data_IF_704085267978
#
_entry.id   IF_704085267978
#
_cell.length_a   1.000
_cell.length_b   1.000
_cell.length_c   1.000
_cell.angle_alpha   90.00
_cell.angle_beta   90.00
_cell.angle_gamma   90.00
#
_symmetry.space_group_name_H-M   'P 1'
#
loop_
_entity.id
_entity.type
_entity.pdbx_description
1 polymer ?
#
# COMPACT_ATOMS: atom_id res chain seq x y z
N UNK A 1 34.91 -29.86 -1.80
CA UNK A 1 34.73 -28.72 -1.71
C UNK A 1 32.99 -28.51 -1.43
N UNK A 2 32.16 -29.65 -1.51
CA UNK A 2 30.89 -29.60 -1.39
C UNK A 2 30.37 -29.44 -0.32
N UNK A 3 31.17 -30.23 1.21
CA UNK A 3 30.99 -30.33 2.49
C UNK A 3 31.52 -28.70 3.31
N UNK A 4 32.57 -28.12 2.76
CA UNK A 4 32.90 -26.87 3.89
C UNK A 4 31.75 -25.83 3.62
N UNK A 5 31.30 -25.97 2.05
CA UNK A 5 29.99 -24.95 1.64
C UNK A 5 29.21 -25.17 3.03
N UNK A 6 28.44 -25.96 3.25
CA UNK A 6 27.65 -26.13 4.16
C UNK A 6 27.43 -26.14 5.70
N UNK A 7 29.19 -26.39 6.05
CA UNK A 7 29.45 -25.75 7.49
C UNK A 7 29.63 -24.77 7.26
N UNK A 8 29.58 -23.71 6.93
CA UNK A 8 29.78 -22.14 6.78
C UNK A 8 29.37 -21.89 6.78
N UNK A 9 27.52 -22.06 6.15
CA UNK A 9 26.63 -21.75 6.29
C UNK A 9 25.86 -21.39 7.04
N UNK A 10 26.35 -23.13 7.92
CA UNK A 10 25.68 -23.37 9.24
C UNK A 10 26.16 -22.16 10.53
N UNK A 11 27.20 -22.08 10.66
CA UNK A 11 28.47 -21.37 11.44
C UNK A 11 27.59 -19.94 11.11
N UNK A 12 27.64 -19.48 10.01
CA UNK A 12 26.87 -18.32 9.78
C UNK A 12 25.34 -17.79 10.63
N UNK A 13 24.54 -19.10 10.41
CA UNK A 13 23.26 -19.27 10.79
C UNK A 13 23.13 -19.73 12.20
N UNK A 14 24.29 -19.85 13.03
CA UNK A 14 24.53 -19.91 14.53
C UNK A 14 25.12 -18.55 14.89
N UNK A 15 25.87 -17.97 14.64
CA UNK A 15 26.51 -17.13 15.40
C UNK A 15 25.92 -15.55 15.75
N UNK A 16 24.98 -15.52 14.45
CA UNK A 16 23.58 -14.89 14.23
C UNK A 16 22.48 -15.12 15.26
N UNK A 17 22.52 -16.09 15.77
CA UNK A 17 21.59 -16.59 17.14
C UNK A 17 22.50 -16.40 18.53
N UNK A 18 23.55 -16.30 18.52
CA UNK A 18 24.38 -16.24 19.61
C UNK A 18 24.41 -14.57 19.68
N UNK A 19 24.49 -13.93 18.88
CA UNK A 19 24.80 -12.44 18.97
C UNK A 19 23.50 -11.57 19.77
N UNK A 20 22.45 -12.22 19.83
CA UNK A 20 21.13 -11.45 20.22
C UNK A 20 21.00 -12.53 21.94
N UNK A 21 21.69 -12.79 22.54
CA UNK A 21 21.67 -13.08 24.35
C UNK A 21 21.83 -12.54 24.87
N UNK A 22 21.92 -11.37 24.68
CA UNK A 22 21.83 -10.69 26.02
C UNK A 22 20.60 -9.10 25.71
N UNK A 23 19.52 -9.40 25.90
CA UNK A 23 18.41 -8.46 26.23
C UNK A 23 17.64 -9.18 27.43
N UNK A 24 17.39 -8.64 27.95
CA UNK A 24 17.22 -8.92 29.83
C UNK A 24 15.39 -9.54 29.72
N UNK A 25 15.14 -10.54 29.73
CA UNK A 25 13.80 -10.91 29.89
C UNK A 25 13.07 -10.21 30.75
N UNK A 26 12.59 -8.99 30.79
CA UNK A 26 11.04 -8.76 31.75
C UNK A 26 10.65 -9.66 31.83
N UNK A 27 10.52 -10.62 33.04
CA UNK A 27 9.90 -11.36 33.87
C UNK A 27 8.24 -11.48 33.36
N UNK A 28 7.69 -12.62 32.72
CA UNK A 28 6.83 -13.50 33.07
C UNK A 28 5.77 -12.90 33.99
N UNK A 29 4.52 -12.10 33.35
CA UNK A 29 3.47 -12.69 33.73
C UNK A 29 2.36 -13.13 32.93
N UNK A 30 2.28 -14.28 32.47
CA UNK A 30 1.51 -15.48 31.29
C UNK A 30 1.51 -14.77 29.82
N UNK A 31 1.24 -15.77 29.07
CA UNK A 31 1.41 -16.35 27.51
C UNK A 31 0.24 -15.15 27.21
N UNK A 32 -0.08 -14.30 27.86
CA UNK A 32 -1.54 -13.38 27.85
C UNK A 32 -1.17 -12.38 26.67
N UNK A 33 -1.74 -12.12 25.48
CA UNK A 33 -1.95 -10.88 24.62
C UNK A 33 -2.34 -9.95 24.99
N UNK A 34 -1.72 -8.68 24.92
CA UNK A 34 -2.70 -7.26 25.60
C UNK A 34 -3.51 -6.64 25.08
N UNK A 35 -3.80 -7.05 23.69
CA UNK A 35 -4.98 -6.83 22.68
C UNK A 35 -5.69 -7.79 22.75
N UNK A 36 -5.74 -9.07 23.15
CA UNK A 36 -7.34 -9.83 23.64
C UNK A 36 -7.38 -9.81 24.68
N UNK A 37 -6.35 -9.94 25.48
CA UNK A 37 -6.34 -10.09 27.30
C UNK A 37 -6.76 -11.50 27.17
N UNK A 38 -6.22 -12.46 26.39
CA UNK A 38 -7.00 -13.77 26.14
C UNK A 38 -5.04 -14.63 26.71
N UNK A 39 -4.77 -15.98 26.33
CA UNK A 39 -4.01 -16.98 26.17
C UNK A 39 -3.60 -16.44 24.61
N UNK A 40 -2.21 -16.22 24.57
CA UNK A 40 -1.90 -16.26 23.20
C UNK A 40 -1.97 -17.21 22.43
N UNK A 41 -3.09 -17.45 21.35
CA UNK A 41 -2.58 -17.92 20.35
C UNK A 41 -1.94 -18.02 19.48
N UNK A 42 -1.10 -19.04 18.52
CA UNK A 42 0.00 -18.63 17.53
C UNK A 42 0.71 -17.67 18.14
N UNK A 43 1.40 -17.19 19.32
CA UNK A 43 2.32 -16.51 19.79
C UNK A 43 3.49 -15.56 18.73
N UNK A 44 3.64 -14.60 18.89
CA UNK A 44 4.65 -13.88 17.95
C UNK A 44 4.87 -12.71 18.29
N UNK A 45 6.28 -12.91 18.32
CA UNK A 45 7.09 -12.06 18.96
C UNK A 45 7.61 -10.92 18.04
N UNK A 46 7.87 -9.54 18.99
CA UNK A 46 8.46 -8.76 17.82
C UNK A 46 9.82 -8.29 17.77
N UNK A 47 10.18 -7.26 17.21
CA UNK A 47 11.81 -7.24 17.46
C UNK A 47 12.09 -6.22 18.68
N UNK A 48 11.08 -6.31 19.43
CA UNK A 48 11.12 -4.90 20.58
C UNK A 48 11.11 -6.05 21.96
N UNK A 49 11.08 -7.50 21.41
CA UNK A 49 10.77 -8.55 22.55
C UNK A 49 9.33 -8.49 23.24
N UNK A 50 7.86 -8.15 22.57
CA UNK A 50 6.74 -8.32 22.83
C UNK A 50 6.11 -9.23 22.34
N UNK A 51 5.06 -10.01 23.04
CA UNK A 51 4.15 -11.11 22.42
C UNK A 51 3.12 -10.75 22.26
N UNK A 52 2.52 -11.38 20.93
CA UNK A 52 1.50 -11.09 21.02
C UNK A 52 0.50 -12.20 20.40
N UNK A 53 -1.01 -12.72 19.50
CA UNK A 53 -1.59 -13.28 19.46
C UNK A 53 -1.00 -12.92 17.61
N UNK A 54 -0.69 -14.05 16.45
CA UNK A 54 -0.78 -13.97 15.45
C UNK A 54 -1.86 -13.35 14.64
N UNK A 55 -2.98 -13.64 15.15
CA UNK A 55 -3.97 -12.92 14.58
C UNK A 55 -4.25 -11.38 14.86
N UNK A 56 -4.14 -11.34 16.00
CA UNK A 56 -4.09 -9.96 16.59
C UNK A 56 -3.69 -8.95 16.03
N UNK A 57 -1.96 -9.69 16.09
CA UNK A 57 -0.94 -8.87 15.13
C UNK A 57 -1.45 -8.35 13.79
N UNK A 58 -1.59 -9.19 13.37
CA UNK A 58 -2.23 -9.26 11.89
C UNK A 58 -3.18 -8.27 11.77
N UNK A 59 -4.20 -8.12 12.38
CA UNK A 59 -5.94 -7.44 12.11
C UNK A 59 -5.22 -6.23 12.67
N UNK A 60 -4.23 -5.97 13.72
CA UNK A 60 -3.59 -4.30 13.92
C UNK A 60 -2.96 -3.69 12.92
N UNK A 61 -1.96 -4.63 11.97
CA UNK A 61 -1.63 -4.53 10.77
C UNK A 61 -2.32 -3.64 9.54
N UNK A 62 -3.69 -4.11 9.53
CA UNK A 62 -4.69 -4.20 8.67
C UNK A 62 -5.26 -3.09 8.80
N UNK A 63 -5.58 -2.44 10.00
CA UNK A 63 -6.16 -1.45 10.20
C UNK A 63 -5.65 -0.06 10.46
N UNK A 64 -3.95 -0.14 10.19
CA UNK A 64 -3.63 0.98 10.61
C UNK A 64 -3.31 1.62 8.67
N UNK A 65 -3.83 3.01 9.11
CA UNK A 65 -3.59 3.33 7.29
C UNK A 65 -3.01 3.60 6.47
N UNK A 66 -2.07 2.80 7.00
CA UNK A 66 -0.66 3.22 5.73
C UNK A 66 0.15 2.24 5.47
N UNK A 67 0.43 2.02 4.00
CA UNK A 67 1.58 1.08 3.73
C UNK A 67 2.85 1.15 4.71
N UNK A 68 3.02 1.51 5.88
CA UNK A 68 4.24 1.07 6.94
C UNK A 68 4.28 0.31 7.92
N UNK A 69 5.19 0.26 8.69
CA UNK A 69 5.85 -1.02 9.28
C UNK A 69 4.96 -0.59 10.71
N UNK A 70 4.11 -1.90 11.27
CA UNK A 70 3.43 -1.17 12.48
C UNK A 70 4.34 -0.80 14.06
N UNK A 71 3.50 0.32 14.73
CA UNK A 71 4.31 0.21 15.69
C UNK A 71 3.92 -0.76 16.82
N UNK A 72 4.72 -0.90 18.05
CA UNK A 72 4.43 -2.06 18.68
C UNK A 72 3.30 -1.45 19.58
N UNK A 73 2.63 -2.15 20.20
CA UNK A 73 1.18 -1.95 20.91
C UNK A 73 1.51 -1.59 22.46
N UNK A 74 2.48 -2.24 22.88
CA UNK A 74 3.01 -1.89 24.49
C UNK A 74 3.88 -0.43 24.68
N UNK A 75 5.12 -0.59 23.30
CA UNK A 75 6.36 0.26 23.76
C UNK A 75 6.38 1.22 22.39
N UNK A 76 5.53 1.32 21.69
CA UNK A 76 5.66 2.17 20.74
C UNK A 76 7.06 2.15 19.49
N UNK A 77 7.74 0.96 19.97
CA UNK A 77 8.98 0.62 19.14
C UNK A 77 8.52 0.37 17.64
N UNK A 78 9.29 0.64 16.33
CA UNK A 78 8.71 0.48 15.04
C UNK A 78 9.15 -1.32 15.15
N UNK A 79 8.07 -1.82 14.54
CA UNK A 79 8.65 -3.15 14.50
C UNK A 79 8.63 -3.53 12.95
N UNK A 80 9.95 -4.11 12.57
CA UNK A 80 10.40 -4.15 11.06
C UNK A 80 10.51 -5.88 10.89
N UNK A 81 10.62 -6.73 12.28
CA UNK A 81 10.13 -8.26 12.09
C UNK A 81 9.70 -8.84 12.80
N UNK A 82 8.97 -9.62 12.82
CA UNK A 82 8.05 -10.61 13.28
C UNK A 82 8.75 -12.12 13.58
N UNK A 83 8.86 -12.62 14.76
CA UNK A 83 9.79 -13.83 14.84
C UNK A 83 8.32 -15.07 15.39
N UNK A 84 7.92 -16.28 14.82
CA UNK A 84 6.97 -16.53 14.95
C UNK A 84 7.25 -18.15 16.34
N UNK A 85 6.73 -17.84 17.54
CA UNK A 85 7.00 -18.60 18.72
C UNK A 85 6.51 -20.03 19.00
N UNK A 86 6.30 -20.62 17.82
CA UNK A 86 5.11 -21.85 17.58
C UNK A 86 5.73 -23.01 16.72
N UNK A 87 5.33 -23.52 16.57
CA UNK A 87 5.44 -25.40 15.93
C UNK A 87 4.64 -25.76 14.90
N UNK A 88 4.81 -25.65 13.90
CA UNK A 88 4.04 -26.29 12.86
C UNK A 88 3.23 -27.36 12.71
N UNK A 89 3.38 -27.80 13.70
CA UNK A 89 2.79 -29.59 13.88
C UNK A 89 1.32 -29.89 14.11
N UNK A 90 0.23 -28.63 14.02
CA UNK A 90 -1.26 -28.75 13.87
C UNK A 90 -1.32 -28.18 13.15
N UNK A 91 -1.56 -28.63 11.97
CA UNK A 91 -1.68 -27.66 10.69
C UNK A 91 -2.99 -27.14 10.23
N UNK A 92 -3.60 -26.46 11.20
CA UNK A 92 -5.09 -25.26 10.98
C UNK A 92 -4.45 -24.58 9.93
N UNK A 93 -5.57 -24.39 9.27
CA UNK A 93 -5.40 -23.64 7.99
C UNK A 93 -5.14 -21.78 8.98
N UNK A 94 -6.00 -21.66 10.30
CA UNK A 94 -5.36 -20.23 10.78
C UNK A 94 -4.07 -20.13 10.29
N UNK A 95 -3.15 -21.31 10.98
CA UNK A 95 -1.90 -20.91 11.39
C UNK A 95 -1.14 -20.92 10.34
N UNK A 96 -1.68 -21.35 9.28
CA UNK A 96 -0.92 -21.38 7.96
C UNK A 96 -1.28 -19.76 7.34
N UNK A 97 -2.54 -19.38 7.40
CA UNK A 97 -2.49 -18.49 7.20
C UNK A 97 -2.17 -17.14 7.72
N UNK A 98 -1.52 -17.16 9.05
CA UNK A 98 -0.83 -16.31 10.08
C UNK A 98 0.60 -16.54 9.73
N UNK A 99 1.14 -17.68 9.52
CA UNK A 99 2.60 -17.94 8.74
C UNK A 99 2.83 -17.23 7.57
N UNK A 100 2.16 -17.13 6.89
CA UNK A 100 2.02 -16.60 5.33
C UNK A 100 1.82 -14.90 5.71
N UNK A 101 1.27 -14.41 6.26
CA UNK A 101 0.97 -12.95 6.44
C UNK A 101 2.25 -12.67 7.29
N UNK A 102 2.80 -13.23 8.34
CA UNK A 102 3.80 -12.79 9.24
C UNK A 102 5.31 -13.09 7.71
N UNK A 103 5.26 -13.83 7.30
CA UNK A 103 5.86 -14.15 5.82
C UNK A 103 6.14 -12.92 5.35
N UNK A 104 4.56 -12.52 4.72
CA UNK A 104 4.93 -11.18 3.98
C UNK A 104 5.10 -9.81 4.76
N UNK A 105 4.66 -9.90 5.45
CA UNK A 105 5.27 -8.73 6.73
C UNK A 105 6.94 -8.25 6.55
N UNK A 106 7.23 -10.04 6.88
CA UNK A 106 8.39 -9.89 7.54
C UNK A 106 9.56 -9.23 6.13
N UNK A 107 9.14 -9.70 4.91
CA UNK A 107 9.54 -9.33 3.92
C UNK A 107 9.26 -8.00 2.75
N UNK A 108 7.39 -7.40 3.73
CA UNK A 108 7.86 -6.15 3.50
C UNK A 108 8.65 -5.23 4.24
N UNK A 109 9.28 -5.57 5.72
CA UNK A 109 10.14 -3.81 6.15
C UNK A 109 10.87 -4.89 6.73
N UNK A 110 11.73 -6.14 6.71
CA UNK A 110 13.16 -6.28 7.04
C UNK A 110 14.16 -6.14 6.47
N UNK A 111 13.90 -5.19 4.89
CA UNK A 111 14.99 -4.67 4.41
C UNK A 111 15.80 -5.30 3.60
N UNK A 112 15.40 -6.62 3.25
CA UNK A 112 16.02 -7.51 1.95
C UNK A 112 15.23 -7.17 0.30
N UNK A 113 15.58 -6.61 -0.39
CA UNK A 113 15.29 -5.91 -1.67
C UNK A 113 13.86 -7.34 -1.90
N UNK A 114 13.01 -7.00 -2.20
CA UNK A 114 11.52 -7.21 -2.44
C UNK A 114 11.84 -7.22 -4.17
N UNK A 115 10.75 -8.49 -4.51
CA UNK A 115 10.91 -8.90 -5.98
C UNK A 115 10.11 -7.93 -6.68
N UNK A 116 9.63 -7.93 -7.90
CA UNK A 116 8.88 -7.48 -8.77
C UNK A 116 7.58 -7.30 -8.52
N UNK A 117 7.50 -9.06 -8.52
CA UNK A 117 6.03 -9.00 -8.73
C UNK A 117 5.11 -8.73 -7.00
N UNK A 118 5.56 -8.38 -6.10
CA UNK A 118 5.34 -8.09 -4.77
C UNK A 118 4.40 -6.32 -5.11
N UNK A 119 5.81 -5.54 -5.56
CA UNK A 119 5.25 -4.31 -5.87
C UNK A 119 4.21 -3.98 -7.30
N UNK A 120 3.69 -5.25 -8.15
CA UNK A 120 2.84 -5.14 -8.87
C UNK A 120 1.55 -5.76 -8.56
N UNK A 121 1.05 -6.37 -7.58
CA UNK A 121 0.15 -6.92 -6.23
C UNK A 121 0.16 -5.92 -5.32
N UNK A 122 0.44 -4.71 -4.89
CA UNK A 122 0.43 -3.30 -4.46
C UNK A 122 -0.07 -2.28 -5.57
N UNK A 123 0.14 -2.71 -6.80
CA UNK A 123 -0.27 -1.09 -8.02
C UNK A 123 -1.96 -1.35 -8.02
N UNK A 124 -2.50 -1.98 -7.99
CA UNK A 124 -4.26 -1.63 -8.50
C UNK A 124 -4.34 -0.84 -7.21
N UNK A 125 -4.36 -0.68 -6.08
CA UNK A 125 -4.67 0.16 -4.76
C UNK A 125 -3.92 1.29 -4.83
N UNK A 126 -2.52 0.78 -5.14
CA UNK A 126 -2.12 2.34 -5.34
C UNK A 126 -2.62 3.22 -6.39
N UNK A 127 -2.60 2.53 -7.56
CA UNK A 127 -3.15 3.05 -8.49
C UNK A 127 -4.40 3.73 -8.41
N UNK A 128 -5.64 3.52 -7.77
CA UNK A 128 -6.87 3.83 -7.37
C UNK A 128 -6.84 5.14 -6.17
N UNK A 129 -5.55 4.91 -5.38
CA UNK A 129 -5.54 6.24 -4.78
C UNK A 129 -4.87 7.55 -5.67
N UNK A 130 -3.68 7.09 -6.87
CA UNK A 130 -3.13 7.97 -7.87
C UNK A 130 -4.39 8.12 -8.16
N UNK A 131 -5.00 7.71 -9.07
CA UNK A 131 -6.56 7.90 -9.74
C UNK A 131 -7.24 8.97 -8.89
N UNK A 132 -7.62 9.17 -7.99
CA UNK A 132 -8.54 9.90 -6.66
C UNK A 132 -7.74 11.51 -6.97
N UNK A 133 -6.66 11.38 -6.36
CA UNK A 133 -5.80 12.41 -6.31
C UNK A 133 -5.32 12.99 -7.82
N UNK A 134 -5.05 12.73 -9.31
CA UNK A 134 -5.44 13.48 -10.46
C UNK A 134 -6.50 13.32 -10.26
N UNK A 135 -7.79 13.07 -10.50
CA UNK A 135 -9.02 13.78 -10.03
C UNK A 135 -9.42 14.61 -9.37
N UNK A 136 -8.25 15.50 -8.78
CA UNK A 136 -8.90 16.96 -8.07
C UNK A 136 -9.01 17.99 -8.90
N UNK A 137 -8.84 19.06 -8.27
CA UNK A 137 -9.08 20.66 -9.66
C UNK A 137 -7.85 20.62 -9.56
N UNK A 138 -6.45 20.34 -8.88
CA UNK A 138 -5.39 20.53 -9.07
C UNK A 138 -4.61 19.44 -10.14
N UNK A 139 -5.23 18.23 -10.18
CA UNK A 139 -4.96 16.63 -10.79
C UNK A 139 -5.17 17.66 -12.32
N UNK A 140 -6.21 17.79 -12.69
CA UNK A 140 -7.34 18.32 -13.90
C UNK A 140 -6.02 19.26 -14.63
N UNK A 141 -5.71 20.30 -13.95
CA UNK A 141 -4.55 21.15 -14.31
C UNK A 141 -3.28 20.53 -15.29
N UNK A 142 -2.89 19.88 -14.04
CA UNK A 142 -1.93 18.78 -14.62
C UNK A 142 -1.81 17.87 -15.80
N UNK A 143 -2.88 17.32 -16.03
CA UNK A 143 -3.32 16.51 -16.92
C UNK A 143 -3.56 17.40 -18.13
N UNK A 144 -3.72 18.93 -17.78
CA UNK A 144 -4.06 19.94 -19.28
C UNK A 144 -3.10 20.54 -19.27
N UNK A 145 -1.60 20.65 -18.91
CA UNK A 145 -0.38 20.99 -19.05
C UNK A 145 0.08 19.59 -19.73
N UNK A 146 -0.09 18.50 -19.02
CA UNK A 146 0.63 17.38 -20.11
C UNK A 146 -0.30 17.18 -21.63
N UNK A 147 -1.39 17.27 -21.39
CA UNK A 147 -1.44 17.04 -23.18
C UNK A 147 -0.67 18.35 -23.73
N UNK A 148 -0.85 19.58 -23.37
CA UNK A 148 0.17 20.56 -24.09
C UNK A 148 1.28 20.43 -24.39
N UNK A 149 2.46 20.14 -23.39
CA UNK A 149 3.11 19.25 -24.15
C UNK A 149 3.35 18.30 -24.82
N UNK A 150 2.25 17.33 -24.78
CA UNK A 150 2.70 15.95 -25.74
C UNK A 150 1.96 16.68 -27.03
N UNK A 151 1.08 17.94 -27.02
CA UNK A 151 0.63 18.38 -28.11
C UNK A 151 1.74 18.93 -29.25
N UNK A 152 2.23 19.88 -27.87
CA UNK A 152 3.81 20.57 -28.71
C UNK A 152 5.03 19.90 -29.20
N UNK A 153 5.42 18.64 -28.47
CA UNK A 153 6.25 17.64 -28.25
C UNK A 153 5.65 16.90 -30.28
N UNK A 154 4.90 16.55 -30.14
CA UNK A 154 4.15 15.90 -31.55
C UNK A 154 4.24 17.40 -32.46
N UNK A 155 4.33 18.46 -32.45
CA UNK A 155 4.15 19.46 -33.18
C UNK A 155 6.05 19.62 -33.77
N UNK A 156 6.68 19.22 -32.27
CA UNK A 156 8.02 19.94 -32.88
C UNK A 156 8.78 18.63 -33.78
N UNK A 157 7.87 17.38 -33.17
CA UNK A 157 8.58 16.55 -33.86
C UNK A 157 8.09 16.09 -35.38
N UNK A 158 7.42 16.43 -35.50
CA UNK A 158 6.23 17.39 -37.14
C UNK A 158 7.00 18.00 -38.05
N UNK A 159 7.72 19.64 -37.25
CA UNK A 159 8.39 20.20 -37.70
C UNK A 159 10.04 19.78 -37.56
N UNK A 160 10.63 18.71 -37.32
CA UNK A 160 11.76 18.58 -37.23
C UNK A 160 12.38 17.62 -38.25
N UNK A 161 11.28 17.04 -38.83
CA UNK A 161 11.60 15.43 -39.72
C UNK A 161 11.78 16.37 -41.65
N UNK A 162 12.82 16.70 -41.76
CA UNK A 162 12.85 16.89 -43.24
C UNK A 162 12.65 16.01 -44.32
N UNK A 163 11.64 15.42 -44.01
CA UNK A 163 11.19 13.87 -45.08
C UNK A 163 9.28 13.83 -45.20
N UNK A 164 8.92 14.80 -46.10
CA UNK A 164 7.70 13.94 -46.85
C UNK A 164 7.02 12.96 -46.67
N UNK A 165 5.87 12.68 -46.70
CA UNK A 165 4.79 11.64 -47.69
C UNK A 165 5.52 10.31 -47.00
N UNK A 166 5.21 9.49 -45.87
CA UNK A 166 3.93 8.23 -45.95
C UNK A 166 2.97 8.61 -44.72
N UNK A 167 2.45 8.06 -45.32
CA UNK A 167 1.22 7.95 -44.34
C UNK A 167 0.93 7.11 -43.55
N UNK A 168 1.94 7.00 -42.46
CA UNK A 168 1.29 6.63 -41.37
C UNK A 168 0.22 6.45 -40.22
N UNK A 169 -0.25 5.44 -40.22
CA UNK A 169 -1.87 5.42 -40.37
C UNK A 169 -1.59 5.53 -38.53
N UNK A 170 -0.83 5.70 -37.98
CA UNK A 170 -0.19 5.75 -36.77
C UNK A 170 -0.17 6.98 -36.29
N UNK A 171 -0.08 8.37 -37.02
CA UNK A 171 -0.16 9.61 -36.89
C UNK A 171 -1.95 10.23 -36.74
N UNK A 172 -2.19 9.45 -37.41
CA UNK A 172 -3.72 9.55 -37.49
C UNK A 172 -4.56 8.67 -36.05
N UNK A 173 -3.92 8.05 -35.94
CA UNK A 173 -4.91 7.09 -34.64
C UNK A 173 -4.23 7.58 -33.52
N UNK A 174 -3.14 8.28 -33.40
CA UNK A 174 -2.68 9.41 -32.47
C UNK A 174 -3.21 10.81 -32.09
N UNK A 175 -3.76 10.94 -32.73
CA UNK A 175 -4.99 12.84 -32.98
C UNK A 175 -6.18 11.89 -32.42
N UNK A 176 -6.80 10.66 -32.79
CA UNK A 176 -7.66 10.42 -32.10
C UNK A 176 -7.95 9.71 -30.73
N UNK A 177 -6.49 8.56 -30.18
CA UNK A 177 -6.66 8.72 -29.16
C UNK A 177 -5.88 10.21 -27.90
N UNK A 178 -5.35 11.17 -28.68
CA UNK A 178 -5.72 13.34 -27.91
C UNK A 178 -7.11 13.61 -28.23
N UNK A 179 -7.65 13.41 -28.88
CA UNK A 179 -9.21 13.81 -29.15
C UNK A 179 -10.18 12.85 -28.03
N UNK A 180 -9.96 11.86 -27.79
CA UNK A 180 -10.79 10.70 -27.25
C UNK A 180 -10.63 10.67 -25.57
N UNK A 181 -9.41 11.05 -25.58
CA UNK A 181 -8.87 11.28 -24.17
C UNK A 181 -9.27 12.65 -23.44
N UNK A 182 -9.71 13.65 -24.41
CA UNK A 182 -9.67 15.03 -24.40
C UNK A 182 -11.38 15.16 -24.39
N UNK A 183 -12.59 13.88 -25.14
CA UNK A 183 -13.60 13.98 -24.58
C UNK A 183 -14.11 13.25 -23.23
N UNK A 184 -12.95 12.31 -22.94
CA UNK A 184 -13.01 11.62 -21.48
C UNK A 184 -12.90 12.37 -20.68
N UNK A 185 -11.94 13.52 -20.68
CA UNK A 185 -11.74 14.53 -19.66
C UNK A 185 -12.67 15.45 -18.95
N UNK A 186 -13.48 16.02 -20.48
CA UNK A 186 -14.59 17.25 -20.37
C UNK A 186 -15.37 16.71 -19.84
N UNK A 187 -16.18 14.99 -20.13
CA UNK A 187 -16.90 13.98 -19.78
C UNK A 187 -16.73 14.38 -17.81
N UNK A 188 -15.96 14.01 -17.22
CA UNK A 188 -15.29 13.37 -16.09
C UNK A 188 -15.06 15.08 -15.40
N UNK A 189 -14.80 15.85 -16.12
CA UNK A 189 -14.79 17.29 -15.97
C UNK A 189 -16.31 17.71 -15.42
N UNK A 190 -17.33 17.44 -16.34
CA UNK A 190 -18.82 17.54 -16.15
C UNK A 190 -19.47 16.69 -15.19
N UNK A 191 -19.40 15.85 -14.85
CA UNK A 191 -19.56 14.62 -14.05
C UNK A 191 -19.19 15.47 -12.43
N UNK A 192 -17.83 15.86 -12.73
CA UNK A 192 -17.49 16.53 -11.40
C UNK A 192 -18.42 17.57 -10.56
N UNK A 193 -18.21 18.69 -12.21
CA UNK A 193 -19.31 19.97 -11.73
C UNK A 193 -20.55 19.50 -11.36
N UNK A 194 -21.34 18.81 -12.40
CA UNK A 194 -22.50 18.13 -11.92
C UNK A 194 -22.64 18.13 -10.48
N UNK A 195 -21.75 16.75 -10.07
CA UNK A 195 -21.92 16.42 -8.22
C UNK A 195 -21.60 17.18 -7.32
N UNK A 196 -20.94 18.46 -7.78
CA UNK A 196 -20.24 19.87 -7.08
C UNK A 196 -22.11 20.35 -7.20
N UNK A 197 -22.70 20.52 -8.34
CA UNK A 197 -23.70 21.85 -8.22
C UNK A 197 -24.79 21.23 -7.64
N UNK A 198 -24.83 19.30 -7.55
CA UNK A 198 -25.57 18.71 -6.76
C UNK A 198 -25.51 18.49 -5.53
N UNK A 199 -24.53 19.12 -5.15
CA UNK A 199 -24.06 18.88 -3.37
C UNK A 199 -24.01 19.56 -2.97
N UNK A 200 -24.20 21.12 -3.52
CA UNK A 200 -24.07 22.62 -3.19
C UNK A 200 -25.58 22.79 -2.94
N UNK A 201 -26.52 22.16 -4.22
CA UNK A 201 -27.93 22.41 -3.96
C UNK A 201 -28.97 21.55 -3.05
N UNK A 202 -27.63 19.97 -2.48
CA UNK A 202 -28.50 19.61 -1.26
C UNK A 202 -28.18 19.76 -0.35
N UNK A 203 -26.76 20.44 0.04
CA UNK A 203 -26.30 21.42 1.41
C UNK A 203 -27.29 22.37 1.57
N UNK A 204 -27.95 23.39 0.14
CA UNK A 204 -28.55 24.92 0.37
C UNK A 204 -30.02 23.88 0.57
N UNK A 205 -30.80 23.18 0.09
CA UNK A 205 -32.25 22.24 0.33
C UNK A 205 -32.25 21.95 2.14
N UNK A 206 -30.90 21.29 2.56
CA UNK A 206 -30.74 21.25 3.76
C UNK A 206 -30.85 22.67 5.18
N UNK A 207 -30.05 23.37 4.47
CA UNK A 207 -30.10 24.60 5.51
C UNK A 207 -31.16 25.05 5.75
N UNK A 208 -32.39 25.55 4.21
CA UNK A 208 -33.83 26.25 4.46
C UNK A 208 -34.37 25.24 4.93
N UNK A 209 -34.34 23.92 5.44
CA UNK A 209 -35.47 22.74 5.95
C UNK A 209 -34.77 22.85 7.37
N UNK A 210 -33.91 23.13 7.66
CA UNK A 210 -33.02 23.49 8.73
C UNK A 210 -33.88 24.80 9.63
N UNK A 211 -33.42 25.93 8.90
CA UNK A 211 -34.12 27.12 9.46
C UNK A 211 -35.69 26.99 9.72
N UNK A 212 -36.57 26.69 8.92
CA UNK A 212 -37.90 26.33 9.40
C UNK A 212 -38.31 26.19 10.26
N UNK A 213 -37.51 24.66 10.78
CA UNK A 213 -37.88 23.81 11.62
C UNK A 213 -37.46 24.32 13.08
N UNK A 214 -36.20 25.30 12.53
CA UNK A 214 -36.09 25.59 14.23
C UNK A 214 -36.89 27.19 14.70
N UNK A 215 -37.76 27.61 13.47
CA UNK A 215 -38.51 29.10 13.96
C UNK A 215 -40.11 28.60 14.36
N UNK A 216 -40.21 27.49 14.46
CA UNK A 216 -41.65 26.59 14.91
C UNK A 216 -41.27 26.12 16.02
#
# INVERSE_FOLDING_TARGET
MSSQRRENETLQSKNHKDAFKSRQPHFHTDLNCPVCLQTATLPVETNCGHLFCGSCLMEYWKHDPWLGAINCPLCRQKVVLLYKEFSEIHQDVECRNIVQDIRLYNNRFSGKPRPLTDYLYDLPSLLQLVLRRLFTMGGLVWIFCLRVVVCLFGAIMCLSSPFDVIRDPLCGILSTIDDLVVVFILLICMINILQQLRSEGLNMASSTTQSVLSES
#
